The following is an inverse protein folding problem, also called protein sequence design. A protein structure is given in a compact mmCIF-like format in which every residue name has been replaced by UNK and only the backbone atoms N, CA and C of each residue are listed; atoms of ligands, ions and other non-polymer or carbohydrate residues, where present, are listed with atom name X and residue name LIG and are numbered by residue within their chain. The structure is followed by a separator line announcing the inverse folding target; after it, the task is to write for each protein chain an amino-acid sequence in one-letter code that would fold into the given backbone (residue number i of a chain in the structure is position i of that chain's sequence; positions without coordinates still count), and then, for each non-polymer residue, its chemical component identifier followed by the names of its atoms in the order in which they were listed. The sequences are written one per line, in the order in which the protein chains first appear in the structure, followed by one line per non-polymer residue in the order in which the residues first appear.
data_IF_769831733290
#
_entry.id   IF_769831733290
#
_cell.length_a   1.000
_cell.length_b   1.000
_cell.length_c   1.000
_cell.angle_alpha   90.00
_cell.angle_beta   90.00
_cell.angle_gamma   90.00
#
_symmetry.space_group_name_H-M   'P 1'
#
loop_
_entity.id
_entity.type
_entity.pdbx_description
1 polymer ?
#
# COMPACT_ATOMS: atom_id res chain seq x y z
N UNK A 1 -0.11 28.43 -3.50
CA UNK A 1 0.82 29.65 -4.10
C UNK A 1 2.33 30.32 -3.96
N UNK A 2 2.85 29.89 -2.82
CA UNK A 2 4.71 30.05 -2.24
C UNK A 2 5.15 28.79 -3.11
N UNK A 3 4.45 27.95 -2.80
CA UNK A 3 5.62 26.36 -3.76
C UNK A 3 5.20 26.71 -5.18
N UNK A 4 4.11 27.11 -5.82
CA UNK A 4 3.98 26.60 -7.11
C UNK A 4 4.75 28.58 -7.49
N UNK A 5 4.47 29.32 -6.51
CA UNK A 5 5.42 30.87 -6.82
C UNK A 5 7.28 30.05 -7.42
N UNK A 6 7.41 29.24 -6.33
CA UNK A 6 9.13 28.74 -6.46
C UNK A 6 9.27 27.69 -7.56
N UNK A 7 8.33 27.21 -8.40
CA UNK A 7 8.16 26.47 -8.85
C UNK A 7 9.73 25.06 -9.33
N UNK A 8 9.80 24.74 -8.09
CA UNK A 8 11.25 24.33 -7.84
C UNK A 8 10.74 22.71 -8.52
N UNK A 9 11.89 21.64 -8.94
CA UNK A 9 11.25 20.37 -9.09
C UNK A 9 12.72 19.89 -8.52
N UNK A 10 12.00 19.50 -7.13
CA UNK A 10 12.56 18.26 -6.11
C UNK A 10 12.71 17.08 -5.86
N UNK A 11 13.35 16.24 -7.52
CA UNK A 11 13.75 15.14 -7.83
C UNK A 11 14.53 14.34 -7.13
N UNK A 12 15.61 15.01 -6.35
CA UNK A 12 16.99 15.07 -5.39
C UNK A 12 17.09 16.17 -4.60
N UNK A 13 17.98 15.38 -3.58
CA UNK A 13 18.15 16.54 -2.52
C UNK A 13 18.76 18.31 -3.18
N UNK A 14 19.85 17.73 -3.69
CA UNK A 14 20.57 19.01 -4.31
C UNK A 14 19.89 19.78 -4.88
N UNK A 15 18.71 19.17 -5.72
CA UNK A 15 17.86 20.31 -6.84
C UNK A 15 16.92 21.52 -5.37
N UNK A 16 16.43 21.02 -4.64
CA UNK A 16 16.20 21.85 -3.17
C UNK A 16 16.26 21.10 -2.34
N UNK A 17 16.98 21.06 -1.29
CA UNK A 17 17.18 20.67 0.04
C UNK A 17 16.58 21.04 1.25
N UNK A 18 15.74 21.86 0.60
CA UNK A 18 14.72 22.76 2.12
C UNK A 18 13.30 21.98 1.73
N UNK A 19 12.86 21.91 0.05
CA UNK A 19 11.98 21.00 0.24
C UNK A 19 12.05 19.35 0.64
N UNK A 20 13.21 18.96 0.27
CA UNK A 20 12.91 17.42 1.01
C UNK A 20 13.41 17.60 2.11
N UNK A 21 14.23 18.49 2.64
CA UNK A 21 14.75 18.36 4.58
C UNK A 21 12.95 18.62 5.22
N UNK A 22 11.98 20.09 4.52
CA UNK A 22 10.69 20.13 5.18
C UNK A 22 9.73 18.76 4.99
N UNK A 23 9.85 18.04 3.90
CA UNK A 23 8.92 17.03 3.98
C UNK A 23 9.01 16.20 4.79
N UNK A 24 10.53 15.25 5.10
CA UNK A 24 10.73 14.85 6.19
C UNK A 24 10.39 15.44 7.43
N UNK A 25 10.61 16.12 7.70
CA UNK A 25 10.24 17.28 9.00
C UNK A 25 8.20 17.30 9.57
N UNK A 26 7.85 17.28 8.27
CA UNK A 26 6.11 17.62 8.00
C UNK A 26 5.43 16.27 8.00
N UNK A 27 6.15 15.12 7.87
CA UNK A 27 6.08 13.95 7.85
C UNK A 27 6.05 13.11 8.84
N UNK A 28 7.33 13.83 9.86
CA UNK A 28 7.52 13.20 11.24
C UNK A 28 6.43 13.54 12.09
N UNK A 29 6.24 15.21 12.22
CA UNK A 29 5.15 15.40 12.90
C UNK A 29 4.09 14.74 12.66
N UNK A 30 3.35 14.42 11.75
CA UNK A 30 2.14 14.14 11.55
C UNK A 30 1.87 12.57 12.16
N UNK A 31 3.06 11.74 11.62
CA UNK A 31 2.92 10.40 12.04
C UNK A 31 2.94 10.46 14.00
N UNK A 32 3.91 11.44 14.49
CA UNK A 32 4.15 11.38 15.74
C UNK A 32 2.34 12.49 16.22
N UNK A 33 1.38 12.70 15.57
CA UNK A 33 -0.15 13.35 15.74
C UNK A 33 -0.97 12.60 15.68
N UNK A 34 -0.44 11.44 14.63
CA UNK A 34 -1.32 10.23 14.54
C UNK A 34 -0.88 8.99 15.75
N UNK A 35 0.02 9.48 16.40
CA UNK A 35 0.41 8.62 17.48
C UNK A 35 0.92 7.43 16.70
N UNK A 36 1.67 7.42 15.64
CA UNK A 36 2.09 5.78 15.41
C UNK A 36 3.12 5.51 15.39
N UNK A 37 3.58 4.43 15.94
CA UNK A 37 4.94 3.76 16.44
C UNK A 37 6.11 4.51 15.87
N UNK A 38 7.01 4.41 16.69
CA UNK A 38 8.54 4.94 15.77
C UNK A 38 9.06 4.46 14.77
N UNK A 39 8.90 3.14 14.10
CA UNK A 39 9.25 2.68 13.18
C UNK A 39 8.55 3.23 11.76
N UNK A 40 7.56 4.11 12.07
CA UNK A 40 7.09 5.17 11.11
C UNK A 40 8.14 6.66 10.91
N UNK A 41 8.40 6.66 11.86
CA UNK A 41 9.48 7.71 11.79
C UNK A 41 10.82 8.00 10.74
N UNK A 42 11.41 9.11 10.37
CA UNK A 42 12.37 9.13 9.40
C UNK A 42 13.55 8.88 10.53
N UNK A 43 13.80 9.25 11.90
CA UNK A 43 14.53 8.86 12.71
C UNK A 43 15.09 7.31 12.86
N UNK A 44 13.72 6.66 12.56
CA UNK A 44 14.39 4.95 12.63
C UNK A 44 14.60 4.18 11.40
N UNK A 45 14.13 3.29 10.85
CA UNK A 45 14.43 2.49 10.02
C UNK A 45 12.91 2.70 9.03
N UNK A 46 12.02 3.80 9.11
CA UNK A 46 11.00 3.91 8.05
C UNK A 46 10.79 5.75 7.86
N UNK A 47 9.98 6.14 7.27
CA UNK A 47 9.89 7.55 6.75
C UNK A 47 8.51 7.37 6.38
N UNK A 48 8.30 8.39 5.31
CA UNK A 48 7.28 9.48 4.53
C UNK A 48 7.58 9.57 3.66
N UNK A 49 6.49 10.31 2.74
CA UNK A 49 6.30 10.47 1.19
C UNK A 49 5.16 11.22 0.96
N UNK A 50 5.05 12.36 0.34
CA UNK A 50 3.99 13.05 -0.02
C UNK A 50 3.28 12.59 -1.70
N UNK A 51 2.62 12.15 -1.64
CA UNK A 51 2.23 11.71 -3.01
C UNK A 51 0.62 12.55 -3.78
N UNK A 52 0.53 12.44 -5.06
CA UNK A 52 -0.34 13.31 -5.28
C UNK A 52 -1.94 12.21 -4.91
N UNK A 53 -2.21 11.27 -4.83
CA UNK A 53 -2.95 10.65 -4.93
C UNK A 53 -3.51 9.43 -3.94
N UNK A 54 -4.33 8.89 -3.15
CA UNK A 54 -3.76 7.33 -2.26
C UNK A 54 -3.68 6.65 -3.31
N UNK A 55 -4.34 6.80 -4.69
CA UNK A 55 -3.98 5.65 -5.63
C UNK A 55 -2.89 4.98 -6.27
N UNK A 56 -1.87 6.39 -5.64
CA UNK A 56 -0.69 6.49 -6.66
C UNK A 56 0.38 6.08 -5.26
N UNK A 57 0.15 5.91 -3.88
CA UNK A 57 0.69 5.37 -2.84
C UNK A 57 0.55 3.92 -2.90
N UNK A 58 -0.89 3.51 -2.99
CA UNK A 58 -1.15 2.06 -3.26
C UNK A 58 -0.22 1.47 -4.21
N UNK A 59 -0.23 1.72 -5.34
CA UNK A 59 0.65 1.48 -6.44
C UNK A 59 1.92 1.01 -5.95
N UNK A 60 2.55 2.53 -5.71
CA UNK A 60 3.96 2.22 -4.97
C UNK A 60 4.21 0.96 -3.86
N UNK A 61 3.33 1.10 -2.73
CA UNK A 61 3.38 -0.01 -1.79
C UNK A 61 3.45 -1.39 -2.34
N UNK A 62 2.08 -1.76 -3.46
CA UNK A 62 2.57 -2.98 -3.85
C UNK A 62 2.91 -3.68 -4.90
N UNK A 63 3.67 -2.68 -5.51
CA UNK A 63 5.40 -2.81 -6.50
C UNK A 63 5.98 -3.35 -5.45
N UNK A 64 6.70 -2.53 -4.41
CA UNK A 64 7.46 -2.71 -3.08
C UNK A 64 7.28 -4.12 -2.85
N UNK A 65 6.16 -4.26 -2.60
CA UNK A 65 5.67 -5.57 -2.15
C UNK A 65 5.80 -6.89 -3.18
N UNK A 66 5.79 -6.69 -4.59
CA UNK A 66 5.52 -7.67 -5.37
C UNK A 66 6.99 -8.08 -5.71
N UNK A 67 8.02 -6.83 -5.99
CA UNK A 67 9.57 -7.02 -6.16
C UNK A 67 10.33 -7.39 -5.21
N UNK A 68 10.00 -7.06 -4.06
CA UNK A 68 11.00 -8.28 -2.83
C UNK A 68 10.44 -9.70 -2.98
N UNK A 69 9.00 -9.46 -3.43
CA UNK A 69 8.51 -11.39 -3.44
C UNK A 69 9.27 -12.12 -4.59
N UNK A 70 9.61 -11.57 -5.53
CA UNK A 70 9.72 -11.56 -7.24
C UNK A 70 11.34 -11.94 -6.31
N UNK A 71 11.86 -11.15 -6.03
CA UNK A 71 13.28 -11.47 -4.98
C UNK A 71 13.91 -12.72 -4.49
N UNK A 72 12.77 -12.79 -3.73
CA UNK A 72 12.94 -14.53 -3.02
C UNK A 72 12.38 -15.69 -3.96
N UNK A 73 11.29 -15.72 -4.68
CA UNK A 73 11.01 -16.52 -5.52
C UNK A 73 11.27 -16.50 -6.38
N UNK A 74 11.75 -15.53 -6.93
CA UNK A 74 11.83 -15.55 -8.92
C UNK A 74 11.10 -15.25 -9.86
N UNK A 75 11.28 -13.92 -10.54
CA UNK A 75 10.49 -13.56 -11.57
C UNK A 75 9.37 -14.29 -12.44
N UNK A 76 9.39 -15.58 -12.19
CA UNK A 76 8.81 -16.34 -12.81
C UNK A 76 7.16 -16.75 -11.97
N UNK A 77 7.41 -16.52 -10.65
CA UNK A 77 6.15 -16.47 -9.84
C UNK A 77 5.56 -15.63 -9.69
N UNK A 78 5.75 -14.24 -10.42
CA UNK A 78 4.62 -13.16 -10.71
C UNK A 78 3.31 -13.79 -10.87
N UNK A 79 2.64 -15.34 -12.06
CA UNK A 79 1.90 -15.60 -12.22
C UNK A 79 0.92 -15.93 -11.34
N UNK A 80 1.73 -16.26 -9.79
CA UNK A 80 1.32 -17.05 -8.55
C UNK A 80 1.21 -16.06 -7.26
N UNK A 81 1.39 -14.58 -7.69
CA UNK A 81 0.90 -13.59 -6.60
C UNK A 81 -0.21 -13.36 -6.67
N UNK A 82 -0.63 -12.95 -4.98
CA UNK A 82 -2.17 -13.37 -4.37
C UNK A 82 -2.38 -11.50 -3.97
N UNK A 83 -3.30 -11.18 -3.95
CA UNK A 83 -3.93 -10.00 -3.59
C UNK A 83 -4.98 -10.34 -2.94
N UNK A 84 -5.39 -9.01 -1.53
CA UNK A 84 -6.52 -9.47 -1.16
C UNK A 84 -6.99 -8.58 -0.33
N UNK A 85 -8.07 -7.95 -0.82
CA UNK A 85 -8.90 -7.10 -0.24
C UNK A 85 -10.29 -7.36 0.30
N UNK A 86 -10.89 -6.48 0.88
CA UNK A 86 -12.72 -6.04 1.26
C UNK A 86 -13.62 -5.39 -0.27
N UNK A 87 -14.45 -6.71 -0.29
CA UNK A 87 -15.19 -6.41 -1.35
C UNK A 87 -15.99 -4.71 -0.90
N UNK A 88 -15.71 -4.18 -0.03
CA UNK A 88 -15.70 -2.58 0.43
C UNK A 88 -14.64 -1.45 -0.02
N UNK A 89 -13.38 -2.32 -0.98
CA UNK A 89 -12.26 -1.27 -0.95
C UNK A 89 -12.13 -0.62 -2.07
N UNK A 90 -11.65 0.34 -1.98
CA UNK A 90 -11.80 1.32 -3.34
C UNK A 90 -11.25 0.67 -4.71
N UNK A 91 -11.77 0.90 -5.97
CA UNK A 91 -11.39 0.68 -6.86
C UNK A 91 -10.12 1.10 -7.29
N UNK A 92 -9.51 1.21 -6.85
CA UNK A 92 -8.18 2.25 -6.85
C UNK A 92 -7.31 1.17 -6.95
N UNK A 93 -7.17 0.51 -5.41
CA UNK A 93 -6.29 -0.81 -6.08
C UNK A 93 -6.74 -2.11 -6.57
N UNK A 94 -7.54 -2.60 -7.30
CA UNK A 94 -7.94 -3.07 -8.58
C UNK A 94 -7.30 -2.39 -9.54
N UNK A 95 -7.22 -1.43 -9.88
CA UNK A 95 -6.42 -0.56 -10.86
C UNK A 95 -5.17 -0.34 -10.73
N UNK A 96 -4.22 -0.69 -9.35
CA UNK A 96 -3.16 -0.65 -9.23
C UNK A 96 -2.49 -1.90 -9.34
N UNK A 97 -3.18 -3.26 -9.01
CA UNK A 97 -2.95 -4.40 -9.55
C UNK A 97 -2.87 -4.76 -10.73
N UNK A 98 -4.01 -4.42 -11.57
CA UNK A 98 -3.83 -4.17 -13.47
C UNK A 98 -2.26 -3.48 -13.30
N UNK A 99 -2.29 -2.54 -13.24
CA UNK A 99 -0.69 -1.54 -13.98
C UNK A 99 0.24 -2.58 -13.24
N UNK A 100 0.24 -3.18 -12.09
CA UNK A 100 1.74 -3.99 -11.80
C UNK A 100 1.71 -5.28 -11.64
N UNK A 101 0.52 -5.48 -12.62
CA UNK A 101 0.82 -6.84 -13.46
C UNK A 101 0.59 -8.05 -12.70
N UNK A 102 -0.31 -7.89 -11.86
CA UNK A 102 -1.06 -8.64 -11.39
C UNK A 102 -2.49 -9.29 -12.08
N UNK A 103 -2.63 -11.02 -11.90
CA UNK A 103 -3.25 -11.71 -12.77
C UNK A 103 -4.69 -11.49 -12.18
N UNK A 104 -5.67 -11.04 -12.99
CA UNK A 104 -7.09 -10.99 -12.51
C UNK A 104 -7.53 -11.70 -11.41
N UNK A 105 -7.21 -12.97 -11.90
CA UNK A 105 -7.55 -14.41 -11.21
C UNK A 105 -6.93 -14.77 -9.81
N UNK A 106 -5.90 -13.97 -9.40
CA UNK A 106 -5.49 -13.76 -7.95
C UNK A 106 -5.76 -12.43 -7.67
N UNK A 107 -6.99 -11.90 -7.80
CA UNK A 107 -7.08 -10.82 -6.84
C UNK A 107 -8.50 -11.17 -6.16
N UNK A 108 -8.16 -11.44 -4.59
CA UNK A 108 -8.85 -11.73 -3.56
C UNK A 108 -9.84 -10.86 -3.20
N UNK A 109 -11.04 -10.56 -3.73
CA UNK A 109 -12.25 -10.18 -2.25
C UNK A 109 -12.88 -10.53 -1.68
N UNK A 110 -12.32 -10.72 -0.66
CA UNK A 110 -13.14 -10.86 0.79
C UNK A 110 -14.14 -10.06 1.17
N UNK A 111 -15.17 -10.92 1.40
CA UNK A 111 -16.45 -10.44 1.52
C UNK A 111 -16.93 -9.64 3.21
N UNK A 112 -17.12 -8.05 3.26
CA UNK A 112 -17.33 -7.96 4.68
C UNK A 112 -18.60 -7.90 4.88
N UNK A 113 -19.21 -8.33 6.49
CA UNK A 113 -20.31 -9.16 7.06
C UNK A 113 -21.10 -7.85 7.48
N UNK A 114 -22.04 -7.65 6.70
CA UNK A 114 -22.85 -6.46 7.19
C UNK A 114 -23.27 -6.28 8.72
N UNK A 115 -23.41 -7.76 9.38
CA UNK A 115 -23.76 -7.46 10.87
C UNK A 115 -22.36 -7.16 11.82
N UNK A 116 -21.46 -6.93 11.07
CA UNK A 116 -19.91 -6.33 11.47
C UNK A 116 -19.63 -4.81 11.08
N UNK A 117 -20.79 -4.79 10.46
CA UNK A 117 -20.67 -2.88 9.94
C UNK A 117 -19.75 -3.34 8.92
N UNK A 118 -19.73 -3.76 7.82
CA UNK A 118 -18.64 -4.28 6.57
C UNK A 118 -17.21 -4.20 6.70
N UNK A 119 -16.93 -4.67 8.29
CA UNK A 119 -15.69 -5.42 8.43
C UNK A 119 -15.47 -6.36 7.87
N UNK A 120 -14.06 -6.58 7.28
CA UNK A 120 -13.58 -8.38 7.00
C UNK A 120 -13.31 -9.04 8.53
N UNK A 121 -14.03 -10.19 8.54
CA UNK A 121 -13.51 -11.08 9.44
C UNK A 121 -11.95 -11.53 9.39
N UNK A 122 -11.34 -11.25 10.80
CA UNK A 122 -9.51 -11.77 10.71
C UNK A 122 -9.64 -13.36 9.83
N UNK A 123 -10.83 -13.91 10.40
CA UNK A 123 -10.76 -15.67 9.77
C UNK A 123 -10.97 -15.57 8.54
N UNK A 124 -11.79 -15.17 8.12
CA UNK A 124 -11.87 -15.09 6.38
C UNK A 124 -11.28 -14.64 5.62
N UNK A 125 -10.06 -13.82 6.21
CA UNK A 125 -8.69 -13.38 5.70
C UNK A 125 -7.84 -14.57 5.68
N UNK A 126 -7.78 -15.40 6.66
CA UNK A 126 -7.19 -16.47 7.15
C UNK A 126 -7.32 -17.61 6.60
N UNK A 127 -8.60 -18.14 5.93
CA UNK A 127 -8.84 -19.31 5.55
C UNK A 127 -8.85 -19.10 3.72
N UNK A 128 -8.93 -17.79 3.48
CA UNK A 128 -8.54 -17.21 1.98
C UNK A 128 -6.94 -17.59 1.88
N UNK A 129 -6.35 -17.01 2.69
CA UNK A 129 -4.68 -17.30 2.26
C UNK A 129 -4.54 -18.78 2.62
N UNK A 130 -4.97 -19.21 3.41
CA UNK A 130 -4.99 -20.94 3.49
C UNK A 130 -5.05 -21.66 2.24
N UNK A 131 -6.42 -21.40 1.91
CA UNK A 131 -6.76 -21.93 0.60
C UNK A 131 -5.56 -21.43 -0.40
N UNK A 132 -5.18 -20.61 -0.98
CA UNK A 132 -4.51 -20.20 -1.81
C UNK A 132 -2.82 -20.64 -1.67
N UNK A 133 -2.42 -20.63 -0.37
CA UNK A 133 -1.26 -21.42 -0.07
C UNK A 133 -1.61 -23.11 -0.30
N UNK A 134 -2.88 -23.75 -0.16
CA UNK A 134 -2.77 -24.93 -0.04
C UNK A 134 -2.27 -25.49 -2.05
N UNK A 135 -2.91 -24.19 -2.44
CA UNK A 135 -2.97 -24.55 -4.74
C UNK A 135 -2.12 -23.42 -5.00
N UNK A 136 -0.46 -24.05 -4.43
CA UNK A 136 0.44 -23.72 -4.45
C UNK A 136 0.90 -22.35 -5.11
N UNK A 137 -0.09 -21.21 -4.47
CA UNK A 137 0.19 -19.46 -5.02
C UNK A 137 0.33 -19.21 -3.68
N UNK A 138 0.84 -17.73 -3.80
CA UNK A 138 1.73 -16.90 -2.97
C UNK A 138 1.34 -15.58 -2.37
N UNK A 139 0.59 -15.47 -1.61
CA UNK A 139 0.00 -14.58 -1.07
C UNK A 139 1.22 -13.06 -0.66
N UNK A 140 0.84 -12.34 -0.96
CA UNK A 140 2.42 -11.02 -0.57
C UNK A 140 1.44 -9.52 -0.08
N UNK A 141 0.33 -9.48 -1.09
CA UNK A 141 -0.45 -7.84 -0.24
C UNK A 141 -1.55 -8.56 0.25
N UNK A 142 -1.99 -7.40 1.29
CA UNK A 142 -3.29 -7.59 1.81
C UNK A 142 -3.72 -5.88 1.97
N UNK A 143 -4.71 -5.16 1.81
CA UNK A 143 -4.92 -3.59 1.73
C UNK A 143 -6.05 -3.67 2.63
N UNK A 144 -6.01 -3.48 3.76
CA UNK A 144 -6.91 -3.01 4.73
C UNK A 144 -6.98 -1.71 4.67
N UNK A 145 -8.91 -1.29 4.91
CA UNK A 145 -9.38 0.05 4.67
C UNK A 145 -9.61 0.48 5.90
N UNK A 146 -9.24 1.49 6.05
CA UNK A 146 -10.56 2.31 7.53
C UNK A 146 -11.05 3.19 7.16
N UNK A 147 -12.51 3.13 7.39
CA UNK A 147 -13.18 4.25 6.77
C UNK A 147 -14.30 3.58 5.71
N UNK A 148 -15.16 2.57 5.89
CA UNK A 148 -15.68 2.40 4.93
C UNK A 148 -17.31 3.00 4.54
N UNK A 149 -17.62 3.86 3.32
CA UNK A 149 -18.28 4.63 2.81
C UNK A 149 -19.55 4.24 3.21
N UNK A 150 -20.17 4.87 4.01
CA UNK A 150 -21.92 4.54 3.95
C UNK A 150 -22.66 5.01 2.95
#
# INVERSE_FOLDING_TARGET
MLSAAFNIVGFSWITSPAATELEVIVLDWFAKMLKLPSQFLSSAVGGGVIQGSASEAVLVVLLAARDRTLEMHGKKSLEKLVVYASDQTHSALQKACQIAGIFPENFRLVKADYSNSYAVAPEAVSEAISVDLSSGLIPFFICATVSNKL
#
